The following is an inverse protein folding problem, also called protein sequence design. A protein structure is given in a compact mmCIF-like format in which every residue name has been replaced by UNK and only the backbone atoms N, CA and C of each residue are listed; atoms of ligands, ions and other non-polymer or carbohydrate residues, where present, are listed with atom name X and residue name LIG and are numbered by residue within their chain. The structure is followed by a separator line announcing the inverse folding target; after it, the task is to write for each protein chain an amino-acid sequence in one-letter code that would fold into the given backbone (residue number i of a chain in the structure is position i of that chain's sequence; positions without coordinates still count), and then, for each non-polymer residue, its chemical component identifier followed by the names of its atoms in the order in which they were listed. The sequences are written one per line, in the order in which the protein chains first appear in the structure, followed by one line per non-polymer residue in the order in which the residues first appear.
data_IF_367025404651
#
_entry.id   IF_367025404651
#
_cell.length_a   1.000
_cell.length_b   1.000
_cell.length_c   1.000
_cell.angle_alpha   90.00
_cell.angle_beta   90.00
_cell.angle_gamma   90.00
#
_symmetry.space_group_name_H-M   'P 1'
#
loop_
_entity.id
_entity.type
_entity.pdbx_description
1 polymer ?
#
# COMPACT_ATOMS: atom_id res chain seq x y z
N UNK A 1 -2.44 -2.91 -28.99
CA UNK A 1 -1.13 -2.75 -29.04
C UNK A 1 -0.46 -3.38 -28.17
N UNK A 2 0.37 -3.91 -28.08
CA UNK A 2 1.64 -4.88 -27.09
C UNK A 2 3.15 -3.83 -26.79
N UNK A 3 2.64 -4.07 -25.55
CA UNK A 3 4.05 -3.00 -24.78
C UNK A 3 5.31 -3.86 -25.70
N UNK A 4 6.71 -3.20 -25.91
CA UNK A 4 7.54 -3.62 -26.00
C UNK A 4 8.15 -4.03 -24.63
N UNK A 5 9.22 -5.03 -24.47
CA UNK A 5 10.24 -5.14 -23.44
C UNK A 5 10.43 -4.09 -22.39
N UNK A 6 11.19 -2.35 -22.87
CA UNK A 6 11.56 -1.90 -22.14
C UNK A 6 10.59 -0.95 -21.96
N UNK A 7 9.05 -0.62 -22.41
CA UNK A 7 7.87 -0.02 -22.13
C UNK A 7 7.39 -0.83 -20.98
N UNK A 8 7.40 -2.45 -20.42
CA UNK A 8 6.87 -2.63 -19.90
C UNK A 8 7.61 -2.91 -18.57
N UNK A 9 9.24 -2.72 -18.95
CA UNK A 9 9.83 -2.52 -17.82
C UNK A 9 10.40 -1.10 -16.82
N UNK A 10 9.66 -0.19 -17.93
CA UNK A 10 9.78 1.51 -17.36
C UNK A 10 8.39 1.51 -16.53
N UNK A 11 7.21 0.62 -16.90
CA UNK A 11 6.24 1.11 -16.38
C UNK A 11 6.22 0.16 -14.92
N UNK A 12 6.89 -1.19 -14.77
CA UNK A 12 7.03 -1.70 -13.95
C UNK A 12 7.68 -0.80 -12.79
N UNK A 13 8.80 -0.35 -13.41
CA UNK A 13 9.45 0.66 -12.58
C UNK A 13 8.33 1.47 -11.31
N UNK A 14 7.66 2.31 -12.82
CA UNK A 14 6.29 2.91 -11.98
C UNK A 14 5.56 2.63 -11.28
N UNK A 15 5.28 1.30 -11.35
CA UNK A 15 4.19 0.63 -10.65
C UNK A 15 4.81 0.21 -9.26
N UNK A 16 5.99 0.51 -9.42
CA UNK A 16 6.73 -0.31 -7.97
C UNK A 16 7.10 1.11 -6.93
N UNK A 17 7.12 2.13 -7.68
CA UNK A 17 7.20 3.31 -7.08
C UNK A 17 6.10 3.77 -6.35
N UNK A 18 4.53 3.47 -7.25
CA UNK A 18 3.53 3.39 -6.72
C UNK A 18 3.41 2.52 -4.99
N UNK A 19 3.51 1.25 -5.68
CA UNK A 19 3.84 0.27 -4.34
C UNK A 19 4.33 0.94 -3.01
N UNK A 20 5.52 1.56 -3.17
CA UNK A 20 6.21 1.77 -1.96
C UNK A 20 5.35 2.82 -1.38
N UNK A 21 4.76 3.83 -2.06
CA UNK A 21 3.94 5.22 -1.33
C UNK A 21 2.44 4.76 -1.05
N UNK A 22 2.40 3.53 -1.62
CA UNK A 22 1.18 2.45 -0.64
C UNK A 22 1.57 2.09 0.48
N UNK A 23 2.82 1.44 0.51
CA UNK A 23 3.08 0.79 1.69
C UNK A 23 3.50 1.85 3.03
N UNK A 24 3.97 3.10 2.69
CA UNK A 24 4.14 3.80 3.46
C UNK A 24 2.71 4.24 3.93
N UNK A 25 2.01 4.81 2.88
CA UNK A 25 0.29 5.31 3.63
C UNK A 25 0.22 4.34 4.75
N UNK A 26 0.18 2.63 4.19
CA UNK A 26 -0.22 1.94 5.38
C UNK A 26 -0.08 1.86 6.49
N UNK A 27 1.71 1.77 6.99
CA UNK A 27 2.44 2.10 8.04
C UNK A 27 1.76 3.14 8.51
N UNK A 28 1.46 4.65 7.87
CA UNK A 28 1.18 5.80 8.64
C UNK A 28 -0.30 5.06 9.43
N UNK A 29 -1.27 4.67 8.64
CA UNK A 29 -2.73 4.47 8.87
C UNK A 29 -2.72 3.08 9.97
N UNK A 30 -1.62 2.40 10.12
CA UNK A 30 -1.30 1.57 11.44
C UNK A 30 -0.64 2.05 12.63
N UNK A 31 0.18 3.23 12.44
CA UNK A 31 0.77 3.60 13.39
C UNK A 31 -0.19 5.20 13.52
N UNK A 32 -1.46 5.44 13.03
CA UNK A 32 -1.65 6.88 13.48
C UNK A 32 -3.61 7.00 13.36
N UNK A 33 -3.97 5.74 12.85
CA UNK A 33 -5.40 5.77 13.55
C UNK A 33 -5.57 5.47 14.53
N UNK A 34 -7.03 6.16 15.26
CA UNK A 34 -7.52 6.23 16.06
C UNK A 34 -8.33 5.23 16.55
N UNK A 35 -8.97 4.59 15.70
CA UNK A 35 -9.61 3.28 15.76
C UNK A 35 -9.36 2.21 14.92
N UNK A 36 -10.14 1.26 15.08
CA UNK A 36 -9.56 -0.22 13.49
C UNK A 36 -10.82 0.68 12.76
N UNK A 37 -11.78 1.21 12.97
CA UNK A 37 -12.70 1.50 11.69
C UNK A 37 -12.01 2.83 11.41
N UNK A 38 -11.61 4.05 11.67
CA UNK A 38 -10.80 4.50 10.92
C UNK A 38 -9.61 4.03 9.53
N UNK A 39 -8.76 3.08 10.48
CA UNK A 39 -8.24 2.30 9.12
C UNK A 39 -8.56 1.55 8.62
N UNK A 40 -9.82 1.04 8.68
CA UNK A 40 -10.59 0.17 7.51
C UNK A 40 -11.37 1.22 6.53
N UNK A 41 -11.45 2.50 6.62
CA UNK A 41 -12.14 3.59 6.05
C UNK A 41 -11.08 3.22 5.08
N UNK A 42 -9.73 4.09 6.02
CA UNK A 42 -8.95 4.52 4.29
C UNK A 42 -8.31 3.24 4.03
N UNK A 43 -8.40 1.88 4.14
CA UNK A 43 -8.04 0.80 3.28
C UNK A 43 -9.33 0.77 2.76
N UNK A 44 -10.54 0.20 2.50
CA UNK A 44 -11.64 1.10 1.84
C UNK A 44 -11.53 1.92 0.60
N UNK A 45 -11.61 3.14 1.41
CA UNK A 45 -11.37 4.00 0.28
C UNK A 45 -10.48 4.07 -0.46
N UNK A 46 -9.38 4.03 -0.38
CA UNK A 46 -8.05 4.29 -1.02
C UNK A 46 -6.91 3.02 -1.68
N UNK A 47 -6.80 2.33 0.02
CA UNK A 47 -6.01 1.27 -0.45
C UNK A 47 -6.70 -0.16 -1.61
N UNK A 48 -7.95 -0.31 -0.78
CA UNK A 48 -8.43 -1.47 -2.09
C UNK A 48 -8.68 -0.92 -3.23
N UNK A 49 -8.95 -0.01 -4.09
CA UNK A 49 -9.27 0.57 -5.50
C UNK A 49 -7.74 0.67 -6.15
N UNK A 50 -6.88 1.22 -5.19
CA UNK A 50 -5.43 1.58 -5.71
C UNK A 50 -4.56 -0.04 -5.88
N UNK A 51 -5.21 -0.71 -5.24
CA UNK A 51 -4.40 -2.47 -5.19
C UNK A 51 -5.21 -3.13 -5.99
N UNK A 52 -6.30 -2.50 -6.91
CA UNK A 52 -7.01 -3.63 -8.00
C UNK A 52 -5.88 -3.03 -8.59
N UNK A 53 -6.07 -1.73 -9.00
CA UNK A 53 -5.73 -1.31 -10.35
C UNK A 53 -4.07 -1.60 -10.62
N UNK A 54 -3.23 -1.75 -9.67
CA UNK A 54 -1.97 -2.21 -9.49
C UNK A 54 -1.74 -3.53 -9.68
N UNK A 55 -2.49 -4.72 -8.91
CA UNK A 55 -2.29 -5.88 -9.31
C UNK A 55 -2.65 -5.99 -11.03
N UNK A 56 -3.71 -5.24 -11.48
CA UNK A 56 -4.94 -5.28 -12.65
C UNK A 56 -3.58 -5.43 -13.62
N UNK A 57 -2.99 -4.19 -13.55
CA UNK A 57 -1.41 -3.31 -14.71
C UNK A 57 -0.68 -4.66 -14.57
N UNK A 58 -0.41 -4.74 -13.56
CA UNK A 58 1.25 -5.82 -12.67
C UNK A 58 0.93 -7.24 -14.06
N UNK A 59 -0.34 -7.51 -13.63
CA UNK A 59 -0.58 -8.92 -14.82
C UNK A 59 -0.21 -8.43 -16.27
N UNK A 60 -0.95 -7.43 -16.72
CA UNK A 60 -0.87 -6.82 -18.50
C UNK A 60 0.74 -7.19 -18.64
N UNK A 61 1.33 -6.27 -17.47
CA UNK A 61 2.82 -6.25 -17.98
C UNK A 61 3.80 -7.04 -17.96
N UNK A 62 3.01 -8.32 -17.23
CA UNK A 62 4.39 -9.83 -17.10
C UNK A 62 4.75 -10.51 -18.04
N UNK A 63 3.89 -10.32 -19.25
CA UNK A 63 4.25 -11.35 -19.83
C UNK A 63 5.19 -10.94 -21.12
N UNK A 64 5.64 -8.94 -20.99
CA UNK A 64 6.53 -8.85 -21.51
C UNK A 64 8.05 -8.37 -20.51
N UNK A 65 7.67 -8.10 -19.61
CA UNK A 65 8.71 -7.66 -18.65
C UNK A 65 9.86 -8.51 -18.72
N UNK A 66 10.83 -8.03 -18.81
CA UNK A 66 12.26 -8.79 -18.90
C UNK A 66 13.25 -8.87 -17.58
N UNK A 67 12.65 -8.34 -16.82
CA UNK A 67 13.09 -7.98 -15.63
C UNK A 67 12.08 -8.48 -14.38
N UNK A 68 13.05 -10.11 -14.46
CA UNK A 68 12.44 -10.98 -13.09
C UNK A 68 12.81 -10.70 -11.43
N UNK A 69 13.44 -9.88 -10.91
CA UNK A 69 13.77 -9.09 -10.02
C UNK A 69 12.62 -8.15 -9.17
N UNK A 70 12.57 -6.90 -10.42
CA UNK A 70 11.25 -5.90 -10.25
C UNK A 70 9.61 -6.68 -10.22
N UNK A 71 9.54 -7.92 -11.06
CA UNK A 71 8.31 -8.55 -11.05
C UNK A 71 8.13 -9.07 -9.93
N UNK A 72 9.08 -9.70 -8.97
CA UNK A 72 9.18 -10.42 -8.15
C UNK A 72 8.94 -9.52 -6.62
N UNK A 73 9.49 -8.02 -6.83
CA UNK A 73 8.98 -6.97 -5.82
C UNK A 73 8.42 -6.74 -5.78
N UNK A 74 7.47 -6.28 -6.98
CA UNK A 74 6.03 -6.05 -6.92
C UNK A 74 4.67 -7.33 -6.48
N UNK A 75 4.98 -8.29 -7.08
CA UNK A 75 4.41 -9.63 -6.50
C UNK A 75 4.65 -9.23 -4.92
N UNK A 76 5.28 -9.33 -4.13
CA UNK A 76 6.19 -9.24 -2.82
C UNK A 76 4.92 -8.30 -2.14
N UNK A 77 5.26 -7.60 -2.80
CA UNK A 77 4.76 -5.62 -1.96
C UNK A 77 3.16 -5.91 -2.93
N UNK A 78 2.64 -6.24 -3.36
CA UNK A 78 1.06 -7.00 -3.77
C UNK A 78 0.60 -7.55 -2.25
N UNK A 79 1.39 -8.41 -1.84
CA UNK A 79 0.70 -9.36 -0.73
C UNK A 79 0.83 -8.82 0.04
N UNK A 80 1.98 -7.97 0.54
CA UNK A 80 2.15 -7.23 1.72
C UNK A 80 0.76 -6.39 1.78
N UNK A 81 0.44 -5.59 1.02
CA UNK A 81 -0.54 -4.48 0.89
C UNK A 81 -2.22 -5.60 0.63
N UNK A 82 -2.10 -6.71 0.30
CA UNK A 82 -3.21 -7.74 0.52
C UNK A 82 -3.56 -7.94 2.06
N UNK A 83 -1.98 -8.33 2.58
CA UNK A 83 -2.43 -8.70 4.12
C UNK A 83 -2.38 -7.18 5.07
N UNK A 84 -2.08 -6.02 4.01
CA UNK A 84 -2.38 -4.88 4.99
C UNK A 84 -4.31 -4.92 4.89
N UNK A 85 -4.89 -5.45 4.23
CA UNK A 85 -6.41 -4.65 3.99
C UNK A 85 -7.36 -5.64 5.13
N UNK A 86 -6.62 -6.66 5.47
CA UNK A 86 -7.48 -6.98 6.93
C UNK A 86 -6.57 -7.44 8.33
N UNK A 87 -5.43 -6.20 8.10
CA UNK A 87 -4.94 -5.73 9.38
C UNK A 87 -5.99 -5.37 10.61
N UNK A 88 -5.44 -5.94 11.76
CA UNK A 88 -6.12 -5.61 13.08
C UNK A 88 -5.22 -4.74 13.78
N UNK A 89 -5.54 -3.22 14.23
CA UNK A 89 -4.75 -2.61 15.02
C UNK A 89 -4.41 -3.33 16.09
N UNK A 90 -3.07 -3.24 16.90
CA UNK A 90 -2.70 -3.68 17.98
C UNK A 90 -3.20 -2.74 19.19
N UNK A 91 -3.60 -3.16 20.21
CA UNK A 91 -3.80 -2.30 21.24
C UNK A 91 -2.60 -1.33 21.48
N UNK A 92 -1.15 -1.57 21.84
CA UNK A 92 -0.59 -0.69 21.45
C UNK A 92 -0.59 0.60 20.54
N UNK A 93 -0.67 -0.05 19.30
CA UNK A 93 -1.18 1.21 18.34
C UNK A 93 -2.24 2.12 18.35
N UNK A 94 -3.11 1.78 19.10
CA UNK A 94 -4.21 2.57 19.46
C UNK A 94 -4.24 3.58 20.51
N UNK A 95 -3.39 3.05 21.71
CA UNK A 95 -3.08 3.80 23.10
C UNK A 95 -2.20 4.54 22.79
N UNK A 96 -1.00 4.48 22.11
CA UNK A 96 0.09 5.77 21.19
C UNK A 96 -0.76 6.69 20.22
N UNK A 97 -1.62 6.34 19.10
CA UNK A 97 -2.11 6.95 18.49
C UNK A 97 -3.33 8.38 19.53
N UNK A 98 -4.01 7.74 20.72
CA UNK A 98 -4.69 8.07 21.56
C UNK A 98 -3.96 9.41 22.21
N UNK A 99 -2.82 8.78 22.72
CA UNK A 99 -1.58 9.51 23.49
C UNK A 99 -1.58 11.08 22.81
N UNK A 100 -0.89 10.45 21.62
CA UNK A 100 -0.61 11.55 20.77
C UNK A 100 -2.17 12.82 19.99
N UNK A 101 -2.82 12.33 20.26
CA UNK A 101 -4.08 13.12 20.08
C UNK A 101 -4.58 13.78 21.39
N UNK A 102 -4.34 13.02 22.65
CA UNK A 102 -4.39 13.81 23.98
C UNK A 102 -3.32 15.28 24.29
N UNK A 103 -1.94 14.51 23.64
CA UNK A 103 -0.65 15.11 24.14
C UNK A 103 -1.02 16.73 23.21
N UNK A 104 -2.11 16.89 22.30
CA UNK A 104 -2.12 17.65 21.17
C UNK A 104 -2.98 18.57 22.01
N UNK A 105 -4.08 18.52 22.51
CA UNK A 105 -5.14 19.02 22.89
C UNK A 105 -4.56 19.84 24.62
N UNK A 106 -3.43 19.39 25.34
CA UNK A 106 -3.23 19.82 25.56
C UNK A 106 -1.88 20.83 26.05
N UNK A 107 -1.08 20.78 24.45
CA UNK A 107 -0.17 22.02 23.98
C UNK A 107 -0.65 23.22 23.18
N UNK A 108 -2.47 23.39 22.70
CA UNK A 108 -2.99 24.41 22.74
C UNK A 108 -3.81 25.25 24.00
#
# INVERSE_FOLDING_TARGET
MKFTSQEADYLINLLTNQLLSLLGRVNRWQTHSLSQQQYDQQVQETLQPELTMLTTISTKLQPQANDSIQLGAIQTGITKLQAAMTYQLTPDQLAHANERRLNRHFRD
#
